data_IF_458250522627
#
_entry.id   IF_458250522627
#
_cell.length_a   1.000
_cell.length_b   1.000
_cell.length_c   1.000
_cell.angle_alpha   90.00
_cell.angle_beta   90.00
_cell.angle_gamma   90.00
#
_symmetry.space_group_name_H-M   'P 1'
#
loop_
_entity.id
_entity.type
_entity.pdbx_description
1 polymer ?
#
# COMPACT_ATOMS: atom_id res chain seq x y z
N UNK A 1 17.40 -9.77 33.70
CA UNK A 1 16.32 -9.03 33.58
C UNK A 1 14.74 -9.49 32.65
N UNK A 2 14.17 -9.89 32.72
CA UNK A 2 13.29 -10.23 31.26
C UNK A 2 12.28 -8.92 31.32
N UNK A 3 12.47 -8.76 29.96
CA UNK A 3 11.30 -7.28 29.63
C UNK A 3 10.46 -7.44 30.07
N UNK A 4 9.33 -6.63 30.21
CA UNK A 4 8.10 -6.09 31.17
C UNK A 4 7.49 -6.51 29.64
N UNK A 5 6.57 -8.20 30.25
CA UNK A 5 5.86 -8.55 28.70
C UNK A 5 4.65 -7.64 28.14
N UNK A 6 4.52 -6.44 28.96
CA UNK A 6 3.38 -5.28 28.18
C UNK A 6 4.34 -4.49 26.93
N UNK A 7 5.90 -3.74 27.01
CA UNK A 7 6.88 -3.21 26.60
C UNK A 7 7.15 -4.43 25.92
N UNK A 8 7.16 -5.32 25.43
CA UNK A 8 7.43 -6.44 24.88
C UNK A 8 6.71 -6.50 23.16
N UNK A 9 4.98 -6.56 23.45
CA UNK A 9 3.91 -6.23 22.97
C UNK A 9 4.35 -5.19 22.29
N UNK A 10 4.40 -3.90 22.99
CA UNK A 10 5.00 -2.27 22.06
C UNK A 10 5.84 -2.72 20.96
N UNK A 11 6.74 -3.50 21.59
CA UNK A 11 7.76 -3.20 20.21
C UNK A 11 7.51 -4.50 18.87
N UNK A 12 6.62 -5.34 19.64
CA UNK A 12 6.17 -6.21 18.06
C UNK A 12 5.73 -5.59 17.13
N UNK A 13 4.30 -4.58 18.03
CA UNK A 13 3.27 -3.90 17.43
C UNK A 13 3.69 -2.91 16.45
N UNK A 14 5.58 -2.56 16.81
CA UNK A 14 5.55 -1.54 16.25
C UNK A 14 6.32 -1.60 14.93
N UNK A 15 7.06 -3.08 15.05
CA UNK A 15 8.21 -3.97 14.14
C UNK A 15 6.95 -3.91 13.01
N UNK A 16 5.57 -4.75 13.58
CA UNK A 16 4.58 -5.24 12.38
C UNK A 16 4.31 -3.67 11.99
N UNK A 17 4.18 -2.89 12.32
CA UNK A 17 3.37 -1.62 11.70
C UNK A 17 4.95 -1.48 10.55
N UNK A 18 6.25 -1.06 11.23
CA UNK A 18 7.06 -0.72 9.95
C UNK A 18 7.61 -1.47 8.84
N UNK A 19 7.41 -3.44 9.91
CA UNK A 19 7.07 -3.89 8.61
C UNK A 19 5.98 -3.97 7.07
N UNK A 20 5.12 -3.72 7.63
CA UNK A 20 3.79 -2.98 6.56
C UNK A 20 4.02 -2.15 5.66
N UNK A 21 4.48 -1.28 6.40
CA UNK A 21 4.68 0.19 6.12
C UNK A 21 5.86 -0.01 4.74
N UNK A 22 6.74 -0.64 5.02
CA UNK A 22 8.04 -1.41 4.22
C UNK A 22 7.47 -2.13 2.91
N UNK A 23 6.35 -3.32 3.57
CA UNK A 23 6.34 -3.88 1.79
C UNK A 23 5.16 -2.79 0.88
N UNK A 24 4.49 -2.03 1.75
CA UNK A 24 3.41 -1.13 1.33
C UNK A 24 3.89 -0.19 0.42
N UNK A 25 5.63 0.55 1.19
CA UNK A 25 6.11 0.88 -0.27
C UNK A 25 6.90 0.49 -1.40
N UNK A 26 7.37 -0.52 -1.03
CA UNK A 26 7.54 -1.82 -2.45
C UNK A 26 6.89 -1.55 -3.21
N UNK A 27 5.36 -2.05 -2.65
CA UNK A 27 4.33 -2.46 -4.23
C UNK A 27 3.82 -1.13 -4.44
N UNK A 28 3.98 -0.23 -3.69
CA UNK A 28 3.66 1.30 -4.39
C UNK A 28 4.41 1.46 -5.89
N UNK A 29 6.16 1.37 -5.62
CA UNK A 29 7.50 1.97 -6.22
C UNK A 29 7.07 0.99 -7.29
N UNK A 30 6.66 -0.66 -7.17
CA UNK A 30 6.56 -1.68 -8.38
C UNK A 30 5.44 -1.04 -9.14
N UNK A 31 4.04 -0.70 -8.95
CA UNK A 31 2.89 -0.34 -9.63
C UNK A 31 3.06 1.22 -9.98
N UNK A 32 3.91 2.11 -9.46
CA UNK A 32 4.30 3.38 -10.30
C UNK A 32 5.04 3.19 -11.30
N UNK A 33 6.15 2.26 -11.20
CA UNK A 33 6.59 1.59 -12.22
C UNK A 33 6.23 0.95 -13.46
N UNK A 34 5.65 0.32 -13.21
CA UNK A 34 4.80 -0.88 -14.06
C UNK A 34 3.94 -0.33 -15.13
N UNK A 35 2.95 0.42 -14.29
CA UNK A 35 1.67 1.39 -14.84
C UNK A 35 1.99 2.76 -15.11
N UNK A 36 3.55 3.01 -15.27
CA UNK A 36 4.31 4.02 -15.62
C UNK A 36 3.75 5.82 -15.14
N UNK A 37 2.64 5.48 -13.83
CA UNK A 37 2.27 6.38 -13.44
C UNK A 37 3.20 7.89 -13.40
N UNK A 38 1.97 8.61 -13.74
CA UNK A 38 3.39 10.14 -13.71
C UNK A 38 3.10 10.76 -12.64
N UNK A 39 4.11 11.75 -12.32
CA UNK A 39 4.48 12.64 -11.18
C UNK A 39 2.78 13.67 -11.19
N UNK A 40 2.53 13.60 -10.47
CA UNK A 40 1.06 14.50 -9.87
C UNK A 40 0.63 13.90 -9.27
N UNK A 41 -0.81 14.72 -8.96
CA UNK A 41 -1.77 14.40 -8.05
C UNK A 41 -3.43 14.72 -8.50
N UNK A 42 -3.54 14.02 -9.26
CA UNK A 42 -4.80 13.54 -9.86
C UNK A 42 -5.49 12.20 -9.48
N UNK A 43 -4.33 11.34 -8.94
CA UNK A 43 -4.90 9.85 -8.63
C UNK A 43 -5.70 9.99 -7.60
N UNK A 44 -5.65 10.73 -6.46
CA UNK A 44 -6.43 10.50 -4.97
C UNK A 44 -8.23 10.71 -5.32
N UNK A 45 -9.00 11.51 -6.55
CA UNK A 45 -9.78 11.19 -6.43
C UNK A 45 -10.80 9.75 -7.09
N UNK A 46 -9.54 9.20 -7.97
CA UNK A 46 -9.91 7.92 -8.45
C UNK A 46 -9.64 6.98 -7.69
N UNK A 47 -8.61 6.92 -6.71
CA UNK A 47 -8.94 6.02 -5.17
C UNK A 47 -9.28 6.32 -4.38
N UNK A 48 -10.54 7.10 -4.64
CA UNK A 48 -11.50 7.35 -3.50
C UNK A 48 -11.00 8.30 -2.36
N UNK A 49 -9.94 8.98 -2.25
CA UNK A 49 -9.79 10.09 -1.21
C UNK A 49 -10.46 11.55 -1.59
N UNK A 50 -10.80 11.95 -0.45
CA UNK A 50 -11.14 13.05 -0.22
C UNK A 50 -10.01 14.43 -0.24
N UNK A 51 -8.94 14.00 0.44
CA UNK A 51 -8.02 15.31 0.24
C UNK A 51 -6.40 14.81 -0.48
N UNK A 52 -6.54 15.97 -1.43
CA UNK A 52 -5.98 15.97 -2.87
C UNK A 52 -4.38 15.73 -1.77
N UNK A 53 -3.39 14.79 -2.38
CA UNK A 53 -2.06 14.13 -2.43
C UNK A 53 -1.24 14.32 -3.53
N UNK A 54 0.00 13.61 -3.20
CA UNK A 54 0.37 13.22 -5.10
C UNK A 54 0.17 11.97 -4.78
N UNK A 55 0.15 11.67 -6.16
CA UNK A 55 -0.24 9.93 -6.70
C UNK A 55 0.22 8.97 -6.37
N UNK A 56 1.88 8.98 -5.41
CA UNK A 56 2.37 8.62 -4.57
C UNK A 56 1.81 8.19 -3.10
N UNK A 57 1.66 9.28 -2.62
CA UNK A 57 0.77 9.72 -1.20
C UNK A 57 -0.54 8.90 -1.93
N UNK A 58 -1.35 8.95 -2.79
CA UNK A 58 -2.54 8.52 -3.09
C UNK A 58 -2.68 6.86 -3.09
N UNK A 59 -1.63 6.77 -3.96
CA UNK A 59 -1.60 5.10 -3.75
C UNK A 59 -0.67 4.28 -2.80
N UNK A 60 0.19 4.54 -1.78
CA UNK A 60 0.28 3.97 -0.42
C UNK A 60 -0.84 4.35 0.35
N UNK A 61 -1.82 5.20 0.22
CA UNK A 61 -2.49 5.31 1.37
C UNK A 61 -3.52 4.10 0.64
N UNK A 62 -3.85 4.29 -0.30
CA UNK A 62 -5.19 3.23 -0.69
C UNK A 62 -4.62 1.79 -0.70
N UNK A 63 -3.50 1.50 -1.26
CA UNK A 63 -2.79 0.03 -0.34
C UNK A 63 -2.56 -0.11 0.60
N UNK A 64 -2.88 0.63 1.77
CA UNK A 64 -2.68 0.63 2.70
C UNK A 64 -4.05 0.32 3.43
N UNK A 65 -5.25 0.66 2.93
CA UNK A 65 -6.08 0.33 3.20
C UNK A 65 -6.92 -0.85 2.71
N UNK A 66 -6.40 -1.45 1.50
CA UNK A 66 -6.55 -2.84 1.09
C UNK A 66 -5.53 -3.72 1.30
N UNK A 67 -4.91 -3.46 1.95
CA UNK A 67 -3.51 -4.04 1.92
C UNK A 67 -3.96 -5.61 2.67
N UNK A 68 -4.90 -5.57 3.68
CA UNK A 68 -5.39 -6.85 4.65
C UNK A 68 -6.61 -7.53 3.73
N UNK A 69 -6.80 -7.21 2.57
CA UNK A 69 -7.32 -7.69 1.53
C UNK A 69 -6.72 -8.84 0.59
N UNK A 70 -5.07 -7.64 0.09
CA UNK A 70 -4.73 -8.51 -0.85
C UNK A 70 -3.34 -9.22 -0.50
N UNK A 71 -3.11 -9.26 0.90
CA UNK A 71 -1.90 -9.66 1.07
C UNK A 71 -2.03 -11.38 1.89
N UNK A 72 -1.32 -11.83 0.53
CA UNK A 72 -1.29 -13.45 0.49
C UNK A 72 -0.38 -13.99 1.50
N UNK A 73 0.80 -13.09 2.29
CA UNK A 73 2.30 -13.85 2.79
C UNK A 73 3.09 -13.70 1.04
N UNK A 74 2.80 -13.78 -0.07
CA UNK A 74 3.30 -14.13 -1.10
C UNK A 74 3.08 -12.76 -1.69
N UNK A 75 4.56 -12.21 -2.24
CA UNK A 75 4.82 -10.62 -2.80
C UNK A 75 4.29 -10.98 -3.78
N UNK A 76 4.30 -11.60 -4.94
CA UNK A 76 4.39 -11.76 -5.75
C UNK A 76 2.53 -12.39 -6.31
N UNK A 77 2.07 -12.94 -5.58
CA UNK A 77 -0.06 -12.54 -5.88
C UNK A 77 -0.28 -12.18 -4.73
N UNK A 78 0.69 -11.33 -4.04
CA UNK A 78 -0.13 -9.54 -3.14
C UNK A 78 -0.22 -9.10 -4.31
N UNK A 79 1.42 -8.67 -5.01
CA UNK A 79 0.92 -7.35 -6.46
C UNK A 79 0.13 -7.77 -7.17
N UNK A 80 0.09 -9.18 -7.71
CA UNK A 80 -0.74 -9.78 -8.98
C UNK A 80 -2.33 -9.19 -8.29
N UNK A 81 -2.77 -9.48 -6.90
CA UNK A 81 -4.26 -8.82 -6.31
C UNK A 81 -3.92 -7.48 -6.47
N UNK A 82 -3.33 -6.85 -6.26
CA UNK A 82 -2.82 -5.69 -6.08
C UNK A 82 -3.18 -4.85 -7.55
N UNK A 83 -2.77 -4.86 -8.40
CA UNK A 83 -2.33 -4.57 -9.95
C UNK A 83 -3.48 -4.84 -10.62
N UNK A 84 -4.66 -5.91 -10.39
CA UNK A 84 -6.04 -6.25 -10.68
C UNK A 84 -7.06 -5.24 -10.13
N UNK A 85 -6.85 -4.91 -8.85
CA UNK A 85 -7.74 -4.14 -8.15
C UNK A 85 -7.41 -2.72 -8.49
N UNK A 86 -5.84 -2.29 -8.73
CA UNK A 86 -5.76 -0.72 -9.25
C UNK A 86 -6.66 -0.79 -10.94
N UNK A 87 -6.27 -1.78 -11.44
CA UNK A 87 -6.73 -1.70 -13.18
C UNK A 87 -8.15 -1.80 -13.41
N UNK A 88 -8.71 -2.62 -12.12
CA UNK A 88 -10.72 -2.30 -11.96
C UNK A 88 -10.53 -1.47 -11.94
N UNK A 89 -10.29 -0.44 -10.41
CA UNK A 89 -10.60 0.77 -10.38
C UNK A 89 -10.69 2.00 -11.61
N UNK A 90 -9.78 1.75 -12.79
CA UNK A 90 -9.51 2.72 -13.98
C UNK A 90 -10.07 2.06 -15.22
N UNK A 91 -11.08 1.13 -15.26
CA UNK A 91 -11.48 0.80 -16.38
C UNK A 91 -11.59 1.64 -17.60
N UNK A 92 -11.46 3.04 -17.63
CA UNK A 92 -11.72 4.19 -18.68
C UNK A 92 -9.46 4.50 -19.38
N UNK A 93 -8.82 4.03 -18.78
CA UNK A 93 -7.33 4.04 -19.28
C UNK A 93 -6.50 2.78 -20.19
N UNK A 94 -7.27 1.82 -20.36
CA UNK A 94 -7.43 0.47 -21.11
C UNK A 94 -8.10 1.09 -22.50
#
# INVERSE_FOLDING_TARGET
MHPNPVIQHLYDQLDQRKNRQQQINLLTSKLIKEQRIQLGDGLYLHLGQTKRCSNTQAIQQWIYTIYDTIDTGDYQETYRKLEHEFLALMPELL
#
